data_IF_076487031912
#
_entry.id   IF_076487031912
#
_cell.length_a   1.000
_cell.length_b   1.000
_cell.length_c   1.000
_cell.angle_alpha   90.00
_cell.angle_beta   90.00
_cell.angle_gamma   90.00
#
_symmetry.space_group_name_H-M   'P 1'
#
loop_
_entity.id
_entity.type
_entity.pdbx_description
1 polymer ?
#
# COMPACT_ATOMS: atom_id res chain seq x y z
N UNK A 1 -53.93 -3.95 34.52
CA UNK A 1 -53.16 -4.11 33.52
C UNK A 1 -51.78 -3.29 33.95
N UNK A 2 -50.93 -3.67 34.43
CA UNK A 2 -49.83 -2.91 34.79
C UNK A 2 -48.99 -2.98 33.61
N UNK A 3 -47.97 -2.91 32.71
CA UNK A 3 -46.94 -3.05 31.67
C UNK A 3 -45.34 -2.48 32.22
N UNK A 4 -45.24 -4.01 32.82
CA UNK A 4 -43.70 -3.95 33.08
C UNK A 4 -42.45 -3.47 31.89
N UNK A 5 -41.93 -2.15 32.05
CA UNK A 5 -40.56 -1.85 31.01
C UNK A 5 -39.81 -2.36 31.37
N UNK A 6 -38.94 -3.79 30.46
CA UNK A 6 -37.77 -4.23 30.85
C UNK A 6 -36.81 -3.18 30.26
N UNK A 7 -36.05 -2.15 30.42
CA UNK A 7 -35.13 -1.59 30.22
C UNK A 7 -34.19 -2.11 29.86
N UNK A 8 -33.97 -2.87 28.59
CA UNK A 8 -32.16 -3.45 28.38
C UNK A 8 -30.93 -2.14 27.95
N UNK A 9 -30.65 -2.56 29.31
CA UNK A 9 -28.58 -1.46 29.27
C UNK A 9 -27.89 -1.88 28.63
N UNK A 10 -27.85 -1.71 27.09
CA UNK A 10 -27.16 -2.35 26.56
C UNK A 10 -25.74 -1.82 26.99
N UNK A 11 -24.34 -2.07 27.61
CA UNK A 11 -23.62 -2.18 27.55
C UNK A 11 -22.44 -2.07 25.85
N UNK A 12 -22.53 -1.01 25.76
CA UNK A 12 -21.10 -0.55 24.74
C UNK A 12 -20.09 -1.13 25.25
N UNK A 13 -19.02 -2.44 25.54
CA UNK A 13 -18.05 -2.67 25.91
C UNK A 13 -17.16 -2.14 24.26
N UNK A 14 -16.66 -1.11 24.67
CA UNK A 14 -15.45 0.01 23.96
C UNK A 14 -14.41 -0.58 24.37
N UNK A 15 -14.25 -2.27 24.36
CA UNK A 15 -12.56 -2.48 23.99
C UNK A 15 -11.52 -1.45 23.30
N UNK A 16 -10.56 -1.24 23.91
CA UNK A 16 -9.53 -0.55 23.24
C UNK A 16 -8.95 -1.24 22.36
N UNK A 17 -9.56 -1.03 21.06
CA UNK A 17 -8.57 -1.21 19.95
C UNK A 17 -7.03 -0.98 20.12
N UNK A 18 -6.51 -1.98 21.04
CA UNK A 18 -5.05 -1.93 21.00
C UNK A 18 -4.38 -2.26 19.45
N UNK A 19 -3.75 -1.62 18.80
CA UNK A 19 -2.41 -1.15 17.90
C UNK A 19 -1.71 -2.73 18.20
N UNK A 20 -1.48 -4.37 17.36
CA UNK A 20 -0.84 -4.93 17.55
C UNK A 20 0.34 -4.22 16.80
N UNK A 21 1.60 -4.11 17.24
CA UNK A 21 3.30 -3.90 16.64
C UNK A 21 3.64 -4.93 16.23
N UNK A 22 3.98 -5.35 15.07
CA UNK A 22 4.37 -6.39 14.66
C UNK A 22 6.15 -6.27 13.95
N UNK A 23 6.77 -6.82 14.44
CA UNK A 23 8.19 -6.68 13.92
C UNK A 23 8.42 -7.63 12.86
N UNK A 24 8.50 -7.16 11.44
CA UNK A 24 8.75 -8.60 10.48
C UNK A 24 10.06 -8.82 10.12
N UNK A 25 10.80 -8.52 11.18
CA UNK A 25 12.43 -9.11 11.27
C UNK A 25 12.58 -9.30 9.70
N UNK A 26 13.89 -10.49 9.85
CA UNK A 26 14.39 -10.52 8.66
C UNK A 26 13.81 -10.39 7.06
N UNK A 27 12.15 -10.44 7.49
CA UNK A 27 11.51 -10.82 5.45
C UNK A 27 11.66 -9.51 5.03
N UNK A 28 11.74 -8.79 5.86
CA UNK A 28 11.97 -6.86 5.35
C UNK A 28 12.82 -6.99 4.28
N UNK A 29 14.42 -7.35 5.07
CA UNK A 29 15.83 -7.54 4.11
C UNK A 29 15.43 -8.31 3.03
N UNK A 30 14.78 -9.61 3.40
CA UNK A 30 14.55 -10.14 1.85
C UNK A 30 13.92 -9.87 0.82
N UNK A 31 12.42 -9.51 1.39
CA UNK A 31 11.45 -8.22 0.09
C UNK A 31 12.26 -7.06 -0.39
N UNK A 32 12.88 -6.60 0.43
CA UNK A 32 13.72 -5.47 -0.07
C UNK A 32 14.98 -5.49 -1.03
N UNK A 33 16.05 -7.15 -0.49
CA UNK A 33 17.04 -7.40 -1.80
C UNK A 33 15.78 -7.90 -2.92
N UNK A 34 14.78 -8.62 -2.86
CA UNK A 34 14.15 -9.36 -4.03
C UNK A 34 13.51 -8.06 -4.46
N UNK A 35 13.64 -6.85 -4.51
CA UNK A 35 12.31 -5.85 -4.84
C UNK A 35 13.54 -4.88 -6.42
N UNK A 36 14.25 -5.98 -7.01
CA UNK A 36 14.45 -5.56 -8.02
C UNK A 36 13.85 -4.84 -9.27
N UNK A 37 12.92 -4.23 -9.10
CA UNK A 37 12.13 -3.32 -9.86
C UNK A 37 11.56 -2.26 -8.86
N UNK A 38 12.00 -2.25 -8.24
CA UNK A 38 12.22 -0.75 -6.93
C UNK A 38 12.96 0.29 -7.84
N UNK A 39 12.56 1.86 -7.94
CA UNK A 39 13.58 3.11 -8.80
C UNK A 39 14.41 3.39 -7.83
N UNK A 40 15.50 3.45 -8.04
CA UNK A 40 16.63 4.55 -7.68
C UNK A 40 16.65 5.88 -7.78
N UNK A 41 16.65 6.55 -6.33
CA UNK A 41 16.53 8.28 -6.76
C UNK A 41 18.05 8.92 -5.94
N UNK A 42 18.24 9.39 -7.13
CA UNK A 42 17.71 10.18 -8.51
C UNK A 42 18.32 9.92 -9.52
N UNK A 43 18.63 8.40 -9.96
CA UNK A 43 19.17 7.95 -11.06
C UNK A 43 18.17 7.40 -11.79
N UNK A 44 17.18 7.00 -11.15
CA UNK A 44 16.11 6.22 -11.78
C UNK A 44 14.37 6.61 -11.53
N UNK A 45 14.64 7.62 -10.93
CA UNK A 45 13.00 8.81 -10.54
C UNK A 45 13.65 10.17 -9.99
N UNK A 46 13.72 10.85 -10.49
CA UNK A 46 13.17 12.20 -9.88
C UNK A 46 12.30 12.66 -8.86
N UNK A 47 12.18 13.47 -8.34
CA UNK A 47 11.50 13.98 -7.62
C UNK A 47 11.11 15.51 -7.54
N UNK A 48 10.69 16.73 -7.88
CA UNK A 48 10.45 17.78 -8.20
C UNK A 48 9.87 18.29 -7.03
N UNK A 49 10.64 18.97 -5.83
CA UNK A 49 10.33 19.16 -4.40
C UNK A 49 9.56 21.08 -4.87
N UNK A 50 9.65 21.34 -5.92
CA UNK A 50 8.88 22.60 -5.65
C UNK A 50 7.23 22.60 -5.50
N UNK A 51 6.80 23.41 -5.00
CA UNK A 51 4.97 23.52 -4.51
C UNK A 51 4.32 23.41 -5.59
N UNK A 52 3.49 22.33 -5.94
CA UNK A 52 2.34 22.40 -6.80
C UNK A 52 3.08 21.73 -8.01
N UNK A 53 4.20 20.99 -7.82
CA UNK A 53 5.27 20.41 -8.98
C UNK A 53 4.53 19.72 -10.31
N UNK A 54 4.27 19.91 -11.22
CA UNK A 54 3.69 19.16 -12.63
C UNK A 54 5.02 18.67 -13.43
N UNK A 55 5.38 18.00 -13.62
CA UNK A 55 5.10 16.14 -13.00
C UNK A 55 5.86 16.86 -11.51
N UNK A 56 5.24 15.99 -10.38
CA UNK A 56 5.92 15.85 -9.38
C UNK A 56 7.37 14.25 -9.26
N UNK A 57 7.18 13.73 -9.82
CA UNK A 57 7.95 12.65 -10.39
C UNK A 57 8.09 12.26 -11.87
N UNK A 58 9.72 12.01 -12.41
CA UNK A 58 10.06 12.09 -13.79
C UNK A 58 10.85 10.68 -13.27
N UNK A 59 9.85 9.67 -14.37
CA UNK A 59 11.14 8.41 -14.36
C UNK A 59 12.46 8.68 -15.47
N UNK A 60 13.42 8.76 -15.03
CA UNK A 60 14.80 9.07 -15.96
C UNK A 60 14.35 7.80 -16.97
N UNK A 61 15.42 8.03 -18.42
CA UNK A 61 15.32 7.45 -19.02
C UNK A 61 16.84 6.29 -18.86
N UNK A 62 16.51 5.01 -19.66
CA UNK A 62 17.13 4.05 -19.44
C UNK A 62 16.61 3.09 -18.66
N UNK A 63 17.80 2.77 -16.78
CA UNK A 63 17.41 1.63 -16.16
C UNK A 63 15.84 2.15 -15.46
N UNK A 64 15.17 3.22 -15.02
CA UNK A 64 13.83 3.44 -14.55
C UNK A 64 12.91 3.25 -15.67
N UNK A 65 13.09 3.56 -16.80
CA UNK A 65 12.30 3.26 -17.67
C UNK A 65 12.12 2.05 -18.16
N UNK A 66 12.95 1.63 -18.15
CA UNK A 66 13.28 -0.34 -18.17
C UNK A 66 12.12 -1.00 -16.92
N UNK A 67 12.44 -0.59 -15.76
CA UNK A 67 11.68 -1.07 -14.50
C UNK A 67 10.18 -0.96 -15.25
N UNK A 68 10.15 0.64 -15.15
CA UNK A 68 8.50 0.74 -15.11
C UNK A 68 7.68 0.24 -16.51
N UNK A 69 8.32 -0.92 -17.56
CA UNK A 69 7.58 -1.31 -18.51
C UNK A 69 8.23 -2.63 -17.68
N UNK A 70 8.45 -2.89 -17.17
CA UNK A 70 8.46 -4.38 -16.69
C UNK A 70 6.80 -4.88 -16.05
N UNK A 71 6.55 -6.39 -16.09
CA UNK A 71 4.99 -6.90 -16.06
C UNK A 71 4.42 -6.53 -14.58
N UNK A 72 5.10 -5.91 -13.31
CA UNK A 72 4.52 -5.44 -12.03
C UNK A 72 3.95 -4.21 -12.52
N UNK A 73 4.33 -3.37 -13.19
CA UNK A 73 3.94 -2.19 -13.48
C UNK A 73 3.14 -2.05 -14.38
N UNK A 74 3.05 -3.08 -15.66
CA UNK A 74 2.15 -2.66 -16.65
C UNK A 74 0.81 -3.37 -15.98
N UNK A 75 0.74 -4.66 -15.68
CA UNK A 75 -0.64 -4.91 -14.63
C UNK A 75 -1.38 -4.26 -13.43
N UNK A 76 0.25 -3.52 -13.06
CA UNK A 76 -0.68 -2.78 -11.95
C UNK A 76 -1.48 -1.42 -12.89
N UNK A 77 -0.56 -0.62 -14.15
CA UNK A 77 -0.91 0.13 -14.72
C UNK A 77 -2.76 -0.50 -15.20
N UNK A 78 -2.45 -1.60 -15.80
CA UNK A 78 -3.82 -2.36 -16.24
C UNK A 78 -5.24 -2.06 -15.08
N UNK A 79 -4.60 -2.08 -14.57
CA UNK A 79 -5.77 -2.26 -12.98
C UNK A 79 -6.04 -0.95 -12.78
N UNK A 80 -5.05 0.55 -12.73
CA UNK A 80 -5.38 1.07 -12.51
C UNK A 80 -6.38 2.46 -13.87
N UNK A 81 -6.42 1.57 -15.13
CA UNK A 81 -7.25 1.74 -16.28
C UNK A 81 -8.63 1.44 -16.07
N UNK A 82 -8.66 0.19 -15.07
CA UNK A 82 -9.91 -0.43 -15.15
C UNK A 82 -11.04 0.57 -14.38
N UNK A 83 -10.00 0.92 -13.31
CA UNK A 83 -10.81 1.38 -11.71
C UNK A 83 -11.31 3.32 -12.57
N UNK A 84 -10.64 3.46 -13.59
CA UNK A 84 -10.98 4.40 -14.16
C UNK A 84 -12.45 4.30 -15.33
N UNK A 85 -12.95 3.19 -15.30
CA UNK A 85 -14.23 2.95 -16.43
C UNK A 85 -15.29 3.56 -15.16
N UNK A 86 -16.53 4.09 -16.37
CA UNK A 86 -17.91 4.13 -15.72
C UNK A 86 -18.69 3.26 -14.54
N UNK A 87 -17.78 2.28 -14.26
CA UNK A 87 -18.36 0.93 -13.58
C UNK A 87 -16.76 0.89 -13.21
N UNK A 88 -16.24 1.87 -12.16
CA UNK A 88 -14.96 1.14 -11.50
C UNK A 88 -14.94 -0.17 -11.12
N UNK A 89 -14.45 -1.51 -11.99
CA UNK A 89 -14.00 -2.75 -10.97
C UNK A 89 -12.84 -3.42 -12.27
N UNK A 90 -11.77 -3.94 -11.83
CA UNK A 90 -10.99 -4.38 -12.34
C UNK A 90 -11.80 -6.00 -13.21
N UNK A 91 -10.95 -6.42 -14.31
CA UNK A 91 -11.94 -7.51 -14.82
C UNK A 91 -10.69 -9.05 -14.11
N UNK A 92 -11.47 -10.01 -13.80
CA UNK A 92 -11.06 -11.08 -13.32
C UNK A 92 -9.45 -11.68 -13.59
N UNK A 93 -8.99 -11.39 -15.24
CA UNK A 93 -8.05 -11.52 -15.93
C UNK A 93 -7.03 -10.57 -15.60
N UNK A 94 -7.28 -9.17 -15.78
CA UNK A 94 -6.40 -8.27 -14.91
C UNK A 94 -5.81 -8.28 -13.85
N UNK A 95 -6.89 -8.35 -12.93
CA UNK A 95 -6.16 -9.39 -11.60
C UNK A 95 -5.58 -10.23 -11.21
N UNK A 96 -5.85 -11.40 -12.28
CA UNK A 96 -4.81 -12.76 -12.35
C UNK A 96 -3.53 -12.30 -12.88
N UNK A 97 -3.61 -11.73 -14.09
CA UNK A 97 -2.34 -11.32 -14.37
C UNK A 97 -1.28 -10.18 -13.66
N UNK A 98 -1.99 -9.53 -12.51
CA UNK A 98 -1.41 -8.43 -11.87
C UNK A 98 -0.90 -9.41 -10.48
N UNK A 99 -1.96 -10.69 -10.14
CA UNK A 99 -0.68 -11.56 -9.15
C UNK A 99 -0.33 -12.44 -9.47
N UNK A 100 -0.23 -12.51 -10.58
CA UNK A 100 0.73 -13.24 -11.64
C UNK A 100 2.76 -12.82 -11.30
N UNK A 101 1.93 -11.34 -11.98
CA UNK A 101 3.14 -10.75 -12.36
C UNK A 101 4.02 -9.97 -10.83
N UNK A 102 3.44 -9.89 -9.99
CA UNK A 102 4.14 -9.75 -8.53
C UNK A 102 4.11 -11.26 -7.71
N UNK A 103 4.27 -12.62 -8.31
CA UNK A 103 4.60 -13.40 -7.30
C UNK A 103 5.47 -14.57 -8.07
N UNK A 104 5.86 -13.76 -8.33
CA UNK A 104 7.46 -14.16 -9.03
C UNK A 104 8.75 -15.12 -8.56
N UNK A 105 9.13 -16.03 -8.82
CA UNK A 105 10.41 -16.85 -8.37
C UNK A 105 11.08 -15.36 -7.83
N UNK A 106 12.16 -15.52 -6.68
CA UNK A 106 13.17 -14.37 -6.55
C UNK A 106 12.12 -13.01 -6.09
N UNK A 107 11.25 -13.31 -5.97
CA UNK A 107 10.40 -11.80 -6.10
C UNK A 107 9.93 -11.47 -4.50
N UNK A 108 9.53 -10.23 -4.04
CA UNK A 108 9.52 -9.49 -2.47
C UNK A 108 8.46 -10.44 -2.58
N UNK A 109 6.92 -10.84 -3.06
CA UNK A 109 5.89 -11.54 -2.89
C UNK A 109 6.61 -13.24 -2.16
N UNK A 110 7.60 -13.59 -3.27
CA UNK A 110 7.75 -14.98 -2.36
C UNK A 110 8.59 -14.53 -1.13
N UNK A 111 9.58 -13.73 -1.00
CA UNK A 111 10.01 -13.83 0.46
C UNK A 111 8.96 -13.43 1.26
N UNK A 112 7.74 -12.75 1.46
CA UNK A 112 6.85 -12.62 2.27
C UNK A 112 6.08 -14.10 2.30
N UNK A 113 5.69 -14.69 1.58
CA UNK A 113 4.96 -15.99 1.56
C UNK A 113 6.11 -17.09 2.42
N UNK A 114 7.20 -17.16 1.86
CA UNK A 114 7.88 -17.91 2.53
C UNK A 114 8.27 -17.50 4.53
N UNK A 115 8.55 -16.16 4.59
CA UNK A 115 8.16 -15.80 5.82
C UNK A 115 6.75 -16.04 6.74
N UNK A 116 5.52 -15.71 6.05
CA UNK A 116 4.40 -16.11 6.51
C UNK A 116 3.92 -17.72 6.71
N UNK A 117 4.38 -18.49 5.70
CA UNK A 117 4.88 -19.80 6.08
C UNK A 117 5.59 -20.24 7.39
N UNK A 118 6.53 -19.63 7.44
CA UNK A 118 7.29 -19.98 8.70
C UNK A 118 6.55 -19.23 9.80
N UNK A 119 5.85 -18.60 10.07
CA UNK A 119 5.36 -18.10 11.10
C UNK A 119 3.87 -18.74 11.44
N UNK A 120 3.21 -19.73 10.35
CA UNK A 120 1.88 -20.17 10.73
C UNK A 120 1.28 -19.16 10.66
N UNK A 121 1.53 -18.23 10.03
CA UNK A 121 0.11 -17.06 9.20
C UNK A 121 -0.63 -17.52 8.31
N UNK A 122 -0.43 -18.40 7.58
CA UNK A 122 -1.09 -19.10 6.42
C UNK A 122 -2.13 -20.16 6.99
N UNK A 123 -3.11 -20.68 6.15
CA UNK A 123 -3.99 -21.42 6.26
C UNK A 123 -2.92 -22.87 5.89
N UNK A 124 -3.30 -23.76 6.71
CA UNK A 124 -2.26 -25.07 6.71
C UNK A 124 -2.07 -25.69 5.27
N UNK A 125 -3.62 -25.24 4.41
CA UNK A 125 -3.37 -25.96 2.91
C UNK A 125 -2.64 -25.40 2.44
N UNK A 126 -2.24 -23.59 2.56
CA UNK A 126 -1.45 -22.51 1.33
C UNK A 126 -0.02 -23.35 1.77
N UNK A 127 0.53 -24.04 1.10
CA UNK A 127 1.90 -24.69 1.03
C UNK A 127 3.13 -24.31 0.15
N UNK A 128 2.27 -23.70 -1.53
CA UNK A 128 3.33 -23.00 -2.17
C UNK A 128 3.04 -22.00 -2.84
N UNK A 129 3.58 -21.56 -3.64
CA UNK A 129 3.39 -19.94 -3.97
C UNK A 129 2.18 -19.38 -4.97
N UNK A 130 1.88 -20.93 -5.87
CA UNK A 130 0.86 -20.60 -6.40
C UNK A 130 -0.36 -20.82 -5.62
N UNK A 131 -0.43 -21.55 -4.04
CA UNK A 131 -1.32 -21.63 -3.99
C UNK A 131 -1.68 -20.20 -3.09
N UNK A 132 -0.81 -19.46 -2.54
CA UNK A 132 -0.86 -17.78 -2.14
C UNK A 132 -1.14 -17.29 -3.14
N UNK A 133 -1.52 -16.58 -4.37
CA UNK A 133 -2.28 -16.47 -4.99
C UNK A 133 -3.35 -16.41 -5.44
N UNK A 134 -4.35 -17.64 -4.32
CA UNK A 134 -5.44 -17.06 -4.03
C UNK A 134 -6.04 -16.69 -3.06
N UNK A 135 -4.91 -16.08 -1.71
CA UNK A 135 -4.74 -15.76 -0.49
C UNK A 135 -4.94 -14.36 -0.75
N UNK A 136 -3.86 -14.04 -2.00
CA UNK A 136 -4.14 -12.47 -2.34
C UNK A 136 -4.95 -11.83 -2.73
N UNK A 137 -6.00 -12.76 -3.80
CA UNK A 137 -7.08 -12.48 -4.43
C UNK A 137 -8.10 -12.12 -3.59
N UNK A 138 -8.53 -13.05 -2.43
CA UNK A 138 -9.12 -12.88 -1.24
C UNK A 138 -9.03 -11.67 -0.67
N UNK A 139 -7.97 -11.29 0.34
CA UNK A 139 -7.42 -10.63 0.69
C UNK A 139 -7.79 -9.24 0.28
N UNK A 140 -7.38 -8.97 -0.97
CA UNK A 140 -7.43 -7.43 -1.85
C UNK A 140 -8.05 -7.51 -2.93
N UNK A 141 -8.92 -8.38 -3.64
CA UNK A 141 -9.35 -8.25 -4.16
C UNK A 141 -11.23 -8.62 -4.51
N UNK A 142 -11.14 -10.14 -3.71
CA UNK A 142 -12.59 -10.77 -3.92
C UNK A 142 -13.58 -10.31 -2.76
N UNK A 143 -14.52 -9.59 -3.18
CA UNK A 143 -15.28 -9.20 -1.94
C UNK A 143 -14.41 -8.32 -1.12
N UNK A 144 -13.53 -7.59 -1.73
CA UNK A 144 -12.76 -6.38 -0.84
C UNK A 144 -11.79 -5.16 -1.66
N UNK A 145 -12.51 -3.98 -0.67
CA UNK A 145 -12.25 -2.74 -1.55
C UNK A 145 -10.97 -2.47 -1.54
N UNK A 146 -10.25 -3.78 -0.36
CA UNK A 146 -8.47 -3.21 -0.42
C UNK A 146 -7.64 -2.32 -1.09
N UNK A 147 -7.47 -3.21 -2.39
CA UNK A 147 -6.57 -2.77 -3.44
C UNK A 147 -6.81 -1.43 -4.00
N UNK A 148 -8.49 -1.60 -3.94
CA UNK A 148 -8.91 -0.11 -4.77
C UNK A 148 -8.29 1.20 -3.74
N UNK A 149 -8.83 0.54 -2.41
CA UNK A 149 -8.47 2.32 -1.64
C UNK A 149 -6.88 2.71 -1.25
N UNK A 150 -6.49 1.39 -0.79
CA UNK A 150 -4.93 1.18 -0.87
C UNK A 150 -4.16 2.24 -1.90
N UNK A 151 -4.62 1.80 -2.91
CA UNK A 151 -3.12 2.18 -4.23
C UNK A 151 -3.87 2.71 -5.67
N UNK A 152 -5.33 3.16 -5.39
CA UNK A 152 -6.47 3.86 -6.38
C UNK A 152 -6.87 4.93 -5.59
N UNK A 153 -7.36 4.84 -4.19
CA UNK A 153 -8.49 5.59 -3.78
C UNK A 153 -9.77 5.78 -3.48
N UNK A 154 -10.58 6.70 -2.67
CA UNK A 154 -11.97 6.07 -2.38
C UNK A 154 -12.39 8.11 -2.15
N UNK A 155 -13.25 8.35 -2.82
CA UNK A 155 -13.84 9.46 -2.92
C UNK A 155 -15.04 8.98 -1.88
N UNK A 156 -15.15 10.07 -0.55
CA UNK A 156 -16.19 10.05 0.20
C UNK A 156 -16.84 11.36 -0.15
N UNK A 157 -18.18 11.38 -0.89
CA UNK A 157 -18.80 12.60 -1.69
C UNK A 157 -19.23 13.37 -1.01
N UNK A 158 -19.74 13.01 0.66
CA UNK A 158 -19.93 13.90 1.45
C UNK A 158 -19.36 14.88 1.68
N UNK A 159 -18.09 14.48 2.09
CA UNK A 159 -16.78 15.22 2.57
C UNK A 159 -16.04 15.87 1.60
N UNK A 160 -16.19 15.23 0.74
CA UNK A 160 -15.46 15.89 -0.64
C UNK A 160 -14.26 15.91 -0.33
N UNK A 161 -13.32 14.38 -0.27
CA UNK A 161 -12.05 13.59 0.21
C UNK A 161 -11.81 12.69 -0.40
N UNK A 162 -10.55 12.41 -0.42
CA UNK A 162 -10.66 11.06 -1.01
C UNK A 162 -9.59 10.47 0.31
N UNK A 163 -9.31 8.74 0.30
CA UNK A 163 -8.87 7.83 1.29
C UNK A 163 -8.39 7.18 0.80
N UNK A 164 -6.94 6.39 1.19
CA UNK A 164 -6.59 5.76 0.59
C UNK A 164 -5.53 6.43 -0.57
N UNK A 165 -5.24 5.87 -1.68
CA UNK A 165 -4.44 6.63 -2.38
C UNK A 165 -2.71 6.69 -2.28
N UNK A 166 -2.05 5.72 -1.80
CA UNK A 166 -0.61 5.86 -1.21
C UNK A 166 0.34 5.19 -2.20
N UNK A 167 0.40 5.63 -3.53
CA UNK A 167 1.02 4.92 -4.37
C UNK A 167 1.14 6.18 -5.17
N UNK A 168 2.92 6.49 -5.36
CA UNK A 168 3.94 7.16 -6.13
C UNK A 168 3.34 6.84 -7.82
N UNK A 169 3.16 5.76 -8.27
CA UNK A 169 3.30 5.42 -9.27
C UNK A 169 1.56 5.81 -9.74
N UNK A 170 0.86 5.42 -9.56
CA UNK A 170 -0.89 5.85 -9.73
C UNK A 170 -0.86 7.02 -9.61
N UNK A 171 -0.33 8.18 -8.82
CA UNK A 171 0.19 9.38 -8.63
C UNK A 171 1.01 10.17 -9.91
N UNK A 172 2.30 9.50 -10.69
CA UNK A 172 2.37 10.04 -12.16
C UNK A 172 1.51 9.85 -12.71
N UNK A 173 0.93 8.29 -12.95
CA UNK A 173 -0.06 8.52 -13.89
C UNK A 173 -1.40 9.03 -13.92
N UNK A 174 -2.01 9.73 -12.65
CA UNK A 174 -2.89 10.85 -12.88
C UNK A 174 -2.55 11.93 -13.11
N UNK A 175 -0.95 12.58 -13.05
CA UNK A 175 -0.38 13.68 -13.37
C UNK A 175 -0.71 13.22 -14.94
N UNK A 176 0.45 12.53 -15.52
CA UNK A 176 0.05 12.01 -17.17
C UNK A 176 -0.83 11.87 -17.80
N UNK A 177 -1.85 11.49 -17.16
CA UNK A 177 -3.88 11.42 -17.93
C UNK A 177 -4.34 12.78 -18.07
N UNK A 178 -4.17 13.59 -16.69
CA UNK A 178 -4.90 14.71 -16.63
C UNK A 178 -4.12 15.79 -15.87
N UNK A 179 -2.70 16.85 -16.07
CA UNK A 179 -2.33 17.16 -15.28
C UNK A 179 -2.90 18.34 -14.21
N UNK A 180 -4.01 18.78 -14.53
CA UNK A 180 -4.42 19.89 -13.93
C UNK A 180 -5.62 19.48 -13.15
N UNK A 181 -6.01 17.99 -12.77
CA UNK A 181 -6.70 17.22 -12.02
C UNK A 181 -5.88 17.07 -10.40
N UNK A 182 -4.57 16.95 -10.65
CA UNK A 182 -3.77 17.69 -9.70
C UNK A 182 -3.06 18.17 -9.23
N UNK A 183 -3.80 18.91 -8.07
CA UNK A 183 -3.17 20.25 -7.60
C UNK A 183 -2.82 20.41 -6.25
N UNK A 184 -2.44 21.94 -5.80
CA UNK A 184 -1.98 22.39 -4.67
C UNK A 184 -1.05 21.02 -3.41
N UNK A 185 -0.40 20.73 -4.60
CA UNK A 185 0.42 19.65 -3.97
C UNK A 185 1.30 20.00 -3.01
N UNK A 186 1.41 19.85 -1.88
CA UNK A 186 2.17 20.14 -0.43
C UNK A 186 2.75 18.35 0.01
N UNK A 187 4.10 18.75 1.04
CA UNK A 187 4.67 17.98 1.42
C UNK A 187 5.31 18.37 2.89
N UNK A 188 5.80 17.70 3.54
CA UNK A 188 6.69 18.38 5.22
C UNK A 188 8.08 17.24 4.68
N UNK A 189 8.16 16.39 4.16
CA UNK A 189 9.43 15.55 4.34
C UNK A 189 9.82 14.50 2.85
N UNK A 190 10.57 14.30 2.42
CA UNK A 190 11.05 13.84 1.56
C UNK A 190 12.40 12.36 2.43
N UNK A 191 11.74 11.57 3.24
CA UNK A 191 13.21 11.28 3.84
C UNK A 191 13.72 9.77 3.19
N UNK A 192 14.52 9.59 2.48
CA UNK A 192 15.17 8.32 1.97
C UNK A 192 15.30 7.09 2.84
N UNK A 193 15.26 5.90 2.25
CA UNK A 193 15.29 4.63 2.96
C UNK A 193 17.07 5.13 2.93
N UNK A 194 17.95 3.91 4.41
CA UNK A 194 19.50 4.15 4.14
C UNK A 194 20.08 4.66 3.11
N UNK A 195 20.74 5.79 3.20
CA UNK A 195 21.43 6.63 2.30
C UNK A 195 20.66 7.28 1.03
N UNK A 196 21.12 8.13 0.52
CA UNK A 196 20.37 8.23 -1.07
C UNK A 196 19.99 7.96 -2.17
N UNK A 197 19.92 6.45 -2.51
CA UNK A 197 20.20 5.00 -3.16
C UNK A 197 18.84 4.03 -3.00
N UNK A 198 18.05 4.09 -1.77
CA UNK A 198 16.75 3.07 -2.07
C UNK A 198 15.32 4.43 -1.87
N UNK A 199 14.57 3.67 -2.25
CA UNK A 199 13.30 4.52 -2.40
C UNK A 199 12.49 5.24 -0.96
N UNK A 200 11.88 6.54 -1.13
CA UNK A 200 11.78 7.64 -0.36
C UNK A 200 10.40 6.97 0.55
N UNK A 201 10.25 8.14 1.56
CA UNK A 201 9.04 8.20 1.97
C UNK A 201 8.54 9.40 2.13
N UNK A 202 7.92 9.79 1.13
CA UNK A 202 7.00 11.28 1.22
C UNK A 202 6.10 11.08 2.42
N UNK A 203 6.22 12.31 3.39
CA UNK A 203 5.34 12.59 4.42
C UNK A 203 4.98 13.72 4.82
N UNK A 204 3.78 13.76 4.79
CA UNK A 204 3.04 15.30 5.55
C UNK A 204 2.16 16.06 4.15
N UNK A 205 1.95 14.14 2.97
CA UNK A 205 1.16 14.75 1.70
C UNK A 205 -0.32 15.06 1.54
N UNK A 206 -0.58 16.49 1.32
CA UNK A 206 -1.55 17.15 0.85
C UNK A 206 -1.78 17.19 -0.50
N UNK A 207 -2.74 16.97 -1.21
CA UNK A 207 -2.86 17.77 -3.04
C UNK A 207 -4.65 17.56 -3.00
N UNK A 208 -4.83 17.96 -4.08
CA UNK A 208 -6.48 18.05 -4.40
C UNK A 208 -6.34 17.34 -5.99
N UNK A 209 -7.07 16.28 -5.43
CA UNK A 209 -7.24 15.70 -7.06
C UNK A 209 -8.83 15.56 -7.14
N UNK A 210 -9.01 15.58 -8.54
CA UNK A 210 -10.25 15.47 -9.53
C UNK A 210 -11.79 16.49 -8.15
N UNK A 211 -11.08 17.59 -7.87
CA UNK A 211 -12.01 18.81 -7.23
C UNK A 211 -12.04 18.21 -5.76
N UNK A 212 -11.38 17.36 -5.43
CA UNK A 212 -11.64 16.93 -3.74
C UNK A 212 -10.17 16.80 -2.88
N UNK A 213 -10.29 16.87 -2.35
CA UNK A 213 -8.79 17.43 -0.84
C UNK A 213 -8.21 16.10 -0.71
N UNK A 214 -6.95 15.21 -0.74
CA UNK A 214 -6.40 14.20 -0.68
C UNK A 214 -6.54 14.27 1.47
N UNK A 215 -6.96 13.80 1.63
CA UNK A 215 -7.06 13.54 3.57
C UNK A 215 -7.98 14.45 4.08
N UNK A 216 -9.01 14.85 4.99
CA UNK A 216 -9.46 15.12 5.66
C UNK A 216 -8.79 16.91 6.00
N UNK A 217 -9.54 17.89 6.34
CA UNK A 217 -8.60 18.63 6.86
C UNK A 217 -8.07 18.57 8.49
N UNK A 218 -7.05 19.12 8.60
CA UNK A 218 -6.20 18.90 9.51
C UNK A 218 -5.26 17.29 9.73
N UNK A 219 -5.52 16.81 8.65
CA UNK A 219 -4.50 15.29 8.24
C UNK A 219 -3.98 15.61 6.82
N UNK A 220 -3.08 14.42 7.07
CA UNK A 220 -1.65 14.31 6.14
C UNK A 220 -2.07 12.82 5.58
N UNK A 221 -1.68 12.55 4.14
CA UNK A 221 -1.04 11.32 3.41
C UNK A 221 0.27 10.81 3.73
N UNK A 222 0.77 10.03 3.16
CA UNK A 222 2.12 9.69 2.83
C UNK A 222 1.91 8.34 2.00
N UNK A 223 2.88 8.19 1.43
CA UNK A 223 3.46 7.38 0.30
C UNK A 223 5.01 7.12 -0.02
N UNK A 224 4.77 5.48 -0.27
CA UNK A 224 6.63 4.82 -0.96
C UNK A 224 6.55 5.57 -2.19
N UNK A 225 8.04 6.13 -2.11
CA UNK A 225 8.30 7.05 -3.70
C UNK A 225 9.65 5.87 -4.32
N UNK A 226 9.35 5.20 -5.20
CA UNK A 226 10.10 4.50 -6.13
C UNK A 226 9.85 3.08 -6.21
N UNK A 227 9.07 2.59 -4.95
CA UNK A 227 8.61 1.45 -5.03
C UNK A 227 8.00 0.65 -6.03
N UNK A 228 8.13 -0.24 -6.16
CA UNK A 228 7.45 -0.96 -7.21
C UNK A 228 6.01 -1.77 -6.67
N UNK A 229 4.62 -1.86 -7.17
CA UNK A 229 3.53 -2.38 -6.58
C UNK A 229 3.90 -3.60 -6.38
N UNK A 230 5.02 -4.73 -6.42
CA UNK A 230 4.87 -5.90 -5.81
C UNK A 230 5.51 -5.20 -4.54
N UNK A 231 6.43 -4.88 -4.54
CA UNK A 231 7.18 -4.33 -2.88
C UNK A 231 6.26 -3.75 -2.35
N UNK A 232 5.54 -2.87 -2.66
CA UNK A 232 4.23 -2.42 -1.62
C UNK A 232 3.14 -3.43 -1.22
N UNK A 233 2.97 -4.43 -2.48
CA UNK A 233 1.79 -5.60 -1.73
C UNK A 233 2.53 -6.32 -0.88
N UNK A 234 3.68 -6.74 -1.05
CA UNK A 234 4.15 -7.77 0.01
C UNK A 234 4.52 -7.31 1.12
N UNK A 235 4.63 -6.11 1.42
CA UNK A 235 4.90 -5.32 2.83
C UNK A 235 3.59 -5.34 3.38
N UNK A 236 2.23 -4.92 2.79
CA UNK A 236 1.73 -4.63 3.39
C UNK A 236 0.76 -6.04 3.96
N UNK A 237 0.84 -7.11 2.54
CA UNK A 237 0.29 -8.33 3.06
C UNK A 237 0.84 -9.35 4.14
N UNK A 238 1.96 -8.68 4.44
CA UNK A 238 2.95 -9.28 5.42
C UNK A 238 2.80 -9.31 6.60
N UNK A 239 2.23 -7.26 7.37
CA UNK A 239 2.13 -6.91 7.80
C UNK A 239 0.63 -7.46 8.67
N UNK A 240 -0.31 -7.31 7.50
CA UNK A 240 -1.95 -7.81 7.66
C UNK A 240 -1.73 -9.29 8.42
N UNK A 241 -1.46 -10.34 7.62
CA UNK A 241 -1.56 -12.03 7.88
C UNK A 241 -0.31 -12.09 9.22
N UNK A 242 0.57 -11.11 9.65
CA UNK A 242 1.20 -11.53 10.61
C UNK A 242 0.76 -11.08 11.84
N UNK A 243 -0.08 -9.88 11.45
CA UNK A 243 -0.57 -9.49 12.92
C UNK A 243 -2.21 -9.55 13.11
N UNK A 244 -2.63 -10.69 12.21
CA UNK A 244 -3.91 -10.40 12.33
C UNK A 244 -4.08 -11.39 13.31
N UNK A 245 -5.26 -11.08 14.23
CA UNK A 245 -6.20 -11.28 15.24
C UNK A 245 -7.58 -11.38 15.19
N UNK A 246 -8.45 -12.18 15.96
CA UNK A 246 -9.76 -12.82 16.25
C UNK A 246 -10.29 -10.84 16.20
N UNK A 247 -11.61 -10.66 15.22
CA UNK A 247 -12.21 -9.00 15.52
C UNK A 247 -11.60 -8.64 14.60
N UNK A 248 -9.64 -8.19 13.74
CA UNK A 248 -9.79 -7.65 12.87
C UNK A 248 -8.98 -6.10 13.80
N UNK A 249 -8.80 -5.40 12.96
CA UNK A 249 -8.56 -3.52 13.50
C UNK A 249 -7.27 -3.48 12.98
N UNK A 250 -6.38 -2.67 14.02
CA UNK A 250 -5.20 -1.87 13.35
C UNK A 250 -3.89 -2.61 13.88
N UNK A 251 -3.26 -3.04 12.41
CA UNK A 251 -1.74 -3.69 12.56
C UNK A 251 -1.04 -2.69 12.40
N UNK A 252 0.31 -2.23 13.50
CA UNK A 252 1.23 -1.60 12.91
C UNK A 252 2.71 -2.66 13.08
N UNK A 253 3.44 -2.48 11.69
CA UNK A 253 3.99 -2.75 11.76
C UNK A 253 5.44 -1.93 11.30
N UNK A 254 6.50 -2.69 12.14
CA UNK A 254 7.87 -2.11 11.93
C UNK A 254 9.21 -3.17 10.56
N UNK A 255 9.73 -2.47 10.04
CA UNK A 255 10.45 -3.22 9.26
C UNK A 255 12.11 -2.51 8.90
N UNK A 256 12.85 -2.94 9.49
CA UNK A 256 14.27 -2.76 9.47
C UNK A 256 14.96 -3.49 8.00
N UNK A 257 15.40 -2.56 7.62
CA UNK A 257 16.02 -2.28 6.06
C UNK A 257 17.22 -2.15 6.45
N UNK A 258 18.70 -3.30 5.83
CA UNK A 258 19.95 -2.76 5.64
C UNK A 258 20.28 -2.12 4.12
N UNK A 259 20.94 -1.07 4.43
CA UNK A 259 21.71 -0.97 3.22
C UNK A 259 23.55 -1.55 2.91
N UNK A 260 23.75 -2.34 2.08
CA UNK A 260 25.01 -2.22 2.05
C UNK A 260 25.69 -0.90 1.95
N UNK A 261 26.58 -1.20 3.37
CA UNK A 261 27.58 -0.33 3.62
C UNK A 261 26.99 1.21 3.97
N UNK A 262 25.88 1.34 3.74
CA UNK A 262 24.94 2.56 3.77
C UNK A 262 24.06 2.68 5.19
N UNK A 263 24.01 1.94 6.36
CA UNK A 263 23.32 1.92 7.29
C UNK A 263 21.93 0.90 7.24
N UNK A 264 20.94 1.04 8.23
CA UNK A 264 19.58 0.65 8.76
C UNK A 264 18.49 1.78 9.21
N UNK A 265 17.89 1.30 8.15
CA UNK A 265 16.37 2.22 8.31
C UNK A 265 15.45 1.45 9.03
N UNK A 266 14.68 2.04 9.63
CA UNK A 266 13.06 1.44 10.46
C UNK A 266 12.23 2.21 9.91
N UNK A 267 11.53 1.46 9.20
CA UNK A 267 10.50 1.43 8.17
C UNK A 267 9.30 1.06 9.02
N UNK A 268 8.30 2.07 10.01
CA UNK A 268 7.11 2.12 9.89
C UNK A 268 5.94 2.14 9.02
N UNK A 269 4.75 1.11 9.24
CA UNK A 269 3.65 1.07 8.19
C UNK A 269 2.54 0.58 9.33
N UNK A 270 1.18 1.08 8.66
CA UNK A 270 0.03 0.61 9.24
C UNK A 270 -0.87 -0.40 7.86
N UNK A 271 -1.57 -1.20 8.58
CA UNK A 271 -2.63 -1.82 7.47
C UNK A 271 -3.69 -2.37 8.71
N UNK A 272 -5.11 -1.77 8.13
CA UNK A 272 -6.18 -2.37 9.14
C UNK A 272 -7.07 -3.25 8.07
N UNK A 273 -7.60 -4.32 9.06
CA UNK A 273 -8.53 -4.90 8.54
C UNK A 273 -9.68 -4.96 8.85
N UNK A 274 -10.98 -5.55 8.38
CA UNK A 274 -12.05 -5.58 8.82
C UNK A 274 -12.27 -6.68 9.77
N UNK A 275 -12.97 -6.72 11.07
CA UNK A 275 -13.53 -7.37 11.75
C UNK A 275 -14.05 -8.17 10.91
N UNK A 276 -15.29 -8.74 10.25
CA UNK A 276 -16.09 -9.18 10.12
C UNK A 276 -16.12 -9.83 8.72
N UNK A 277 -15.51 -9.23 8.01
CA UNK A 277 -14.86 -9.75 6.50
C UNK A 277 -12.86 -10.01 6.43
N UNK A 278 -12.55 -10.07 7.54
CA UNK A 278 -11.00 -10.46 7.44
C UNK A 278 -9.96 -10.23 6.01
N UNK A 279 -10.48 -8.73 5.61
CA UNK A 279 -9.91 -7.99 4.66
C UNK A 279 -9.44 -6.63 4.71
N UNK A 280 -8.51 -6.32 3.94
CA UNK A 280 -7.71 -4.81 3.81
C UNK A 280 -9.14 -3.71 3.49
N UNK A 281 -8.80 -2.95 5.02
CA UNK A 281 -9.74 -1.91 4.20
C UNK A 281 -8.28 -0.87 4.06
N UNK A 282 -7.28 -0.27 4.37
CA UNK A 282 -6.48 0.29 4.42
C UNK A 282 -5.24 -0.10 4.57
N UNK A 283 -3.77 0.50 4.10
CA UNK A 283 -2.74 0.08 4.39
C UNK A 283 -1.84 1.60 3.96
N UNK A 284 -0.76 1.74 4.26
CA UNK A 284 -0.32 3.24 4.54
C UNK A 284 1.12 2.77 4.81
N UNK A 285 2.41 3.51 4.72
CA UNK A 285 3.31 3.88 5.05
C UNK A 285 3.39 5.32 6.55
N UNK A 286 4.13 5.27 7.50
CA UNK A 286 3.68 5.99 8.56
C UNK A 286 5.19 6.83 8.76
N UNK A 287 6.32 6.04 8.36
CA UNK A 287 7.76 7.11 8.82
C UNK A 287 8.39 5.92 8.42
N UNK A 288 9.88 6.81 8.74
CA UNK A 288 11.58 6.09 8.26
C UNK A 288 12.35 6.93 8.95
N UNK A 289 12.45 6.06 10.27
CA UNK A 289 14.04 6.39 10.95
C UNK A 289 15.22 6.01 10.47
#
# INVERSE_FOLDING_TARGET
MRADIEVFVYFLLTFPFFASSVDLGPACQNMWKNAGNNLIVPTELTVDAVANANPLFTVVSGKGAVKVRSAVFQRFRDLMVDYQAAYPAPTQQHIDDFITAVTQPSGPMEAAFDYLKQQGSLPPSVTTLQQFKGVLNDLWFQNSNGFKHVFVGDLNANANTFTGFHNWYQFLLEQERNPTQTTNIAFSHLRPFVDKRLPYLLRGLTFRWRGANKAPQGSTSSMFVGTSPAFDLAMFTTCVLSGRAAGGGTIDCVCKVKGLGLGESTVEFTTVEDPLNKKVITAHPRNVK
#
